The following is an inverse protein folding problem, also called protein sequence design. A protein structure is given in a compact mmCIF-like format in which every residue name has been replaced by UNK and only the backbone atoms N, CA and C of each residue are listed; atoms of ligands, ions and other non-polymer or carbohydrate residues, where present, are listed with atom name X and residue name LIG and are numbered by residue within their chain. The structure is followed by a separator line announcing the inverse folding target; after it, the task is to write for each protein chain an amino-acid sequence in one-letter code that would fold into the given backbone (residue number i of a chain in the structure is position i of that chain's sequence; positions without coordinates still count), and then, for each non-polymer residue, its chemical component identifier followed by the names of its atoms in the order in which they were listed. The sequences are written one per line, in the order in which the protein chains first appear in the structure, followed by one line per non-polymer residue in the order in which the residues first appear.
data_IF_659688768925
#
_entry.id   IF_659688768925
#
_cell.length_a   1.000
_cell.length_b   1.000
_cell.length_c   1.000
_cell.angle_alpha   90.00
_cell.angle_beta   90.00
_cell.angle_gamma   90.00
#
_symmetry.space_group_name_H-M   'P 1'
#
loop_
_entity.id
_entity.type
_entity.pdbx_description
1 polymer ?
#
# COMPACT_ATOMS: atom_id res chain seq x y z
N UNK A 1 -5.74 -21.46 -18.37
CA UNK A 1 -6.74 -20.25 -18.17
C UNK A 1 -5.32 -19.68 -16.90
N UNK A 2 -5.01 -18.63 -17.47
CA UNK A 2 -4.33 -17.52 -16.79
C UNK A 2 -5.34 -17.41 -15.79
N UNK A 3 -4.91 -17.87 -14.15
CA UNK A 3 -5.48 -17.00 -12.79
C UNK A 3 -5.60 -15.97 -13.39
N UNK A 4 -7.19 -15.81 -13.92
CA UNK A 4 -7.06 -13.75 -13.44
C UNK A 4 -6.78 -13.77 -12.15
N UNK A 5 -6.44 -12.26 -11.83
CA UNK A 5 -6.09 -11.62 -10.44
C UNK A 5 -7.27 -11.61 -9.71
N UNK A 6 -7.48 -12.58 -8.80
CA UNK A 6 -8.93 -12.55 -8.45
C UNK A 6 -9.15 -11.66 -7.13
N UNK A 7 -8.42 -10.72 -6.83
CA UNK A 7 -7.70 -9.28 -5.84
C UNK A 7 -8.48 -8.48 -6.28
N UNK A 8 -9.86 -8.19 -4.97
CA UNK A 8 -10.34 -6.86 -5.32
C UNK A 8 -9.53 -5.84 -6.12
N UNK A 9 -9.87 -4.93 -7.68
CA UNK A 9 -9.09 -4.03 -7.95
C UNK A 9 -9.75 -2.81 -7.81
N UNK A 10 -9.39 -1.95 -6.81
CA UNK A 10 -9.70 -1.18 -6.26
C UNK A 10 -9.11 0.73 -7.42
N UNK A 11 -10.09 1.76 -7.69
CA UNK A 11 -9.46 2.65 -8.22
C UNK A 11 -9.56 3.84 -7.13
N UNK A 12 -9.90 3.63 -6.10
CA UNK A 12 -10.00 4.73 -4.82
C UNK A 12 -9.82 3.92 -3.74
N UNK A 13 -8.79 5.02 -2.32
CA UNK A 13 -9.23 4.56 -1.00
C UNK A 13 -9.75 5.55 -0.31
N UNK A 14 -11.68 5.00 -0.11
CA UNK A 14 -12.34 6.34 0.34
C UNK A 14 -11.86 6.80 1.82
N UNK A 15 -11.55 5.75 2.83
CA UNK A 15 -11.54 5.55 3.82
C UNK A 15 -9.67 5.22 4.57
N UNK A 16 -8.78 6.03 3.89
CA UNK A 16 -7.67 5.92 4.46
C UNK A 16 -7.52 6.29 6.23
N UNK A 17 -6.82 5.17 6.72
CA UNK A 17 -6.31 5.06 8.24
C UNK A 17 -5.11 6.10 8.35
N UNK A 18 -4.42 6.15 7.25
CA UNK A 18 -3.19 7.19 7.33
C UNK A 18 -2.88 7.59 5.81
N UNK A 19 -2.70 8.47 5.67
CA UNK A 19 -1.66 9.40 4.75
C UNK A 19 -0.83 10.09 4.38
N UNK A 20 0.19 10.04 3.75
CA UNK A 20 1.30 10.72 4.42
C UNK A 20 2.55 11.06 2.85
N UNK A 21 3.11 12.11 3.06
CA UNK A 21 4.10 12.52 1.46
C UNK A 21 5.64 12.21 2.15
N UNK A 22 5.99 11.45 1.07
CA UNK A 22 7.29 11.22 1.62
C UNK A 22 7.89 11.30 0.41
N UNK A 23 9.50 12.51 0.83
CA UNK A 23 10.08 13.27 -0.15
C UNK A 23 11.39 12.56 0.36
N UNK A 24 12.28 11.67 -0.96
CA UNK A 24 13.48 10.78 -1.64
C UNK A 24 14.55 10.92 -2.60
N UNK A 25 15.13 10.47 -2.17
CA UNK A 25 16.18 10.44 -3.55
C UNK A 25 16.02 9.17 -4.52
N UNK A 26 15.88 9.58 -5.52
CA UNK A 26 15.68 8.04 -6.43
C UNK A 26 16.93 7.71 -6.62
N UNK A 27 17.17 6.25 -7.29
CA UNK A 27 17.93 5.69 -7.99
C UNK A 27 19.00 6.28 -8.67
N UNK A 28 18.41 7.21 -9.74
CA UNK A 28 18.55 8.12 -10.53
C UNK A 28 19.26 9.81 -10.23
N UNK A 29 19.89 9.65 -8.61
CA UNK A 29 19.55 10.92 -7.89
C UNK A 29 19.07 11.88 -7.86
N UNK A 30 17.59 11.68 -8.74
CA UNK A 30 16.51 12.71 -8.51
C UNK A 30 16.04 12.70 -7.20
N UNK A 31 15.60 13.92 -6.51
CA UNK A 31 14.79 14.20 -5.24
C UNK A 31 13.40 14.15 -6.06
N UNK A 32 12.80 12.57 -5.48
CA UNK A 32 11.17 12.43 -5.18
C UNK A 32 10.50 12.55 -4.41
N UNK A 33 9.44 12.81 -4.56
CA UNK A 33 7.89 12.79 -3.95
C UNK A 33 7.01 11.78 -3.97
N UNK A 34 6.29 11.29 -2.96
CA UNK A 34 5.41 10.15 -3.25
C UNK A 34 4.44 10.41 -2.65
N UNK A 35 3.37 10.46 -2.76
CA UNK A 35 1.87 10.12 -1.40
C UNK A 35 1.90 8.73 -1.54
N UNK A 36 1.23 8.91 0.08
CA UNK A 36 1.14 7.10 0.71
C UNK A 36 -0.12 7.15 0.98
N UNK A 37 -0.85 6.36 1.05
CA UNK A 37 -2.31 6.13 1.04
C UNK A 37 -2.66 4.54 1.99
N UNK A 38 -2.56 4.33 3.20
CA UNK A 38 -2.92 2.85 4.28
C UNK A 38 -4.26 3.24 4.30
N UNK A 39 -5.56 1.99 3.13
CA UNK A 39 -6.57 1.86 3.92
C UNK A 39 -6.65 1.48 5.13
N UNK A 40 -8.15 1.17 5.32
CA UNK A 40 -8.99 0.46 6.53
C UNK A 40 -9.00 -0.90 5.74
N UNK A 41 -8.10 -1.71 6.49
CA UNK A 41 -8.69 -3.34 6.31
C UNK A 41 -9.93 -3.61 6.35
N UNK A 42 -10.23 -4.65 4.84
CA UNK A 42 -11.89 -4.77 5.17
C UNK A 42 -11.67 -6.60 4.74
N UNK A 43 -12.77 -7.26 4.93
CA UNK A 43 -13.10 -8.97 4.77
C UNK A 43 -13.33 -8.76 3.19
N UNK A 44 -12.47 -10.02 2.92
CA UNK A 44 -12.65 -10.02 1.44
C UNK A 44 -14.32 -10.34 1.36
N UNK A 45 -14.74 -10.46 -0.09
CA UNK A 45 -16.27 -10.66 -0.01
C UNK A 45 -16.30 -11.64 -0.82
N UNK A 46 -17.04 -12.48 -0.18
CA UNK A 46 -17.32 -13.88 -0.39
C UNK A 46 -16.55 -15.14 0.45
N UNK A 47 -15.36 -14.67 0.66
CA UNK A 47 -14.42 -15.30 2.07
C UNK A 47 -14.57 -13.89 3.00
N UNK A 48 -15.39 -14.03 3.97
CA UNK A 48 -15.64 -12.83 5.03
C UNK A 48 -14.62 -13.59 5.78
N UNK A 49 -14.58 -14.64 6.54
CA UNK A 49 -14.66 -15.25 7.88
C UNK A 49 -12.70 -16.07 7.60
N UNK A 50 -12.01 -15.76 6.04
CA UNK A 50 -10.96 -16.51 6.23
C UNK A 50 -9.82 -15.61 5.56
N UNK A 51 -10.35 -14.37 4.83
CA UNK A 51 -9.73 -13.53 4.16
C UNK A 51 -9.82 -11.96 4.43
N UNK A 52 -8.94 -11.23 4.61
CA UNK A 52 -9.11 -9.81 4.38
C UNK A 52 -7.88 -8.93 3.81
N UNK A 53 -8.29 -8.07 3.02
CA UNK A 53 -7.24 -6.69 2.36
C UNK A 53 -7.01 -5.85 3.41
N UNK A 54 -5.82 -5.16 2.53
CA UNK A 54 -5.49 -3.90 3.33
C UNK A 54 -5.65 -3.23 2.07
N UNK A 55 -5.92 -2.03 1.55
CA UNK A 55 -5.73 -1.35 0.44
C UNK A 55 -4.08 -0.47 0.57
N UNK A 56 -3.20 -0.48 -0.08
CA UNK A 56 -1.81 0.58 -0.34
C UNK A 56 -1.78 0.98 -1.21
N UNK A 57 -1.55 2.12 -1.57
CA UNK A 57 -0.94 3.16 -2.05
C UNK A 57 0.22 3.82 -2.34
N UNK A 58 1.38 3.56 -3.08
CA UNK A 58 2.32 4.13 -2.76
C UNK A 58 2.66 5.19 -4.35
N UNK A 59 2.56 6.32 -4.80
CA UNK A 59 2.83 6.68 -5.69
C UNK A 59 4.44 6.49 -6.32
N UNK A 60 3.95 6.24 -7.39
CA UNK A 60 5.50 5.83 -8.12
C UNK A 60 6.36 4.24 -7.64
N UNK A 61 5.92 3.71 -6.99
CA UNK A 61 6.46 2.67 -6.77
C UNK A 61 5.22 1.20 -6.68
N UNK A 62 4.00 1.46 -6.90
CA UNK A 62 2.95 0.05 -6.90
C UNK A 62 2.08 1.07 -8.27
N UNK A 63 1.92 0.00 -9.00
CA UNK A 63 1.13 0.40 -10.66
C UNK A 63 -0.37 0.83 -10.12
N UNK A 64 -0.29 1.04 -9.37
CA UNK A 64 -2.03 1.27 -8.58
C UNK A 64 -2.31 0.90 -7.10
N UNK A 65 -3.35 1.08 -6.21
CA UNK A 65 -3.87 0.08 -5.27
C UNK A 65 -3.80 -0.92 -5.61
N UNK A 66 -3.02 -1.38 -4.45
CA UNK A 66 -2.58 -2.50 -4.58
C UNK A 66 -3.35 -3.69 -2.87
N UNK A 67 -4.28 -4.68 -3.13
CA UNK A 67 -5.43 -4.71 -1.97
C UNK A 67 -4.14 -5.97 -1.60
N UNK A 68 -3.74 -6.00 -0.03
CA UNK A 68 -2.39 -6.11 0.24
C UNK A 68 -3.56 -7.50 1.13
N UNK A 69 -3.32 -8.76 0.98
CA UNK A 69 -3.87 -10.06 1.62
C UNK A 69 -3.30 -10.23 3.00
N UNK A 70 -4.52 -10.92 3.75
CA UNK A 70 -4.23 -11.77 4.79
C UNK A 70 -5.12 -12.33 5.79
N UNK A 71 -4.81 -13.00 6.70
CA UNK A 71 -5.76 -14.14 7.33
C UNK A 71 -6.74 -13.19 8.26
N UNK A 72 -6.23 -11.80 8.77
CA UNK A 72 -7.09 -11.34 9.20
C UNK A 72 -6.89 -9.73 9.39
N UNK A 73 -7.47 -8.33 9.86
CA UNK A 73 -7.87 -6.97 9.73
C UNK A 73 -6.25 -6.91 10.06
N UNK A 74 -5.81 -7.60 11.38
CA UNK A 74 -4.32 -7.12 11.69
C UNK A 74 -3.42 -7.28 10.48
N UNK A 75 -3.12 -8.30 10.59
CA UNK A 75 -2.36 -9.40 9.69
C UNK A 75 -2.29 -8.58 7.91
N UNK A 76 -3.54 -8.38 7.78
CA UNK A 76 -3.41 -7.25 6.50
C UNK A 76 -2.64 -5.94 6.55
N UNK A 77 -2.79 -5.67 7.33
CA UNK A 77 -2.23 -4.42 7.99
C UNK A 77 -1.02 -4.35 8.27
N UNK A 78 -0.34 -5.67 8.76
CA UNK A 78 0.95 -5.96 9.17
C UNK A 78 1.69 -5.64 7.49
N UNK A 79 0.89 -7.04 6.83
CA UNK A 79 1.71 -7.15 5.11
C UNK A 79 1.72 -5.56 4.70
N UNK A 80 0.58 -4.92 4.34
CA UNK A 80 0.39 -3.26 4.02
C UNK A 80 1.41 -2.45 4.66
N UNK A 81 1.79 -2.49 5.41
CA UNK A 81 2.56 -2.05 6.41
C UNK A 81 4.01 -2.15 6.53
N UNK A 82 4.74 -3.45 6.01
CA UNK A 82 5.98 -4.34 5.48
C UNK A 82 5.95 -3.49 4.35
N UNK A 83 5.24 -3.38 2.75
CA UNK A 83 5.48 -3.04 2.35
C UNK A 83 6.40 -1.18 2.03
N UNK A 84 5.36 -0.76 2.88
CA UNK A 84 5.78 0.66 3.42
C UNK A 84 6.80 1.00 3.59
N UNK A 85 7.31 -0.34 4.44
CA UNK A 85 8.65 -0.04 5.63
C UNK A 85 9.71 -0.91 3.93
N UNK A 86 9.83 -1.36 2.95
CA UNK A 86 10.59 -1.61 2.42
C UNK A 86 10.83 -0.62 1.53
N UNK A 87 9.36 -0.06 0.81
CA UNK A 87 9.71 1.52 0.51
C UNK A 87 10.73 2.31 0.93
N UNK A 88 10.62 2.56 2.33
CA UNK A 88 11.30 3.42 3.39
C UNK A 88 12.92 3.48 2.78
N UNK A 89 13.13 1.56 3.06
CA UNK A 89 14.12 1.10 3.52
C UNK A 89 14.80 1.31 1.89
N UNK A 90 14.39 1.41 0.98
CA UNK A 90 15.02 0.95 -0.71
C UNK A 90 15.29 2.22 -1.00
N UNK A 91 14.66 3.51 -0.49
CA UNK A 91 15.32 4.85 -0.84
C UNK A 91 16.07 5.88 0.56
N UNK A 92 17.07 6.39 -0.35
CA UNK A 92 18.19 7.29 0.30
C UNK A 92 17.42 8.63 0.75
N UNK A 93 17.26 9.18 1.75
CA UNK A 93 17.33 10.49 2.31
C UNK A 93 15.29 10.79 2.31
N UNK A 94 15.40 9.54 3.14
CA UNK A 94 13.50 9.35 3.23
C UNK A 94 13.21 10.26 4.10
N UNK A 95 12.27 11.61 3.92
CA UNK A 95 11.59 12.53 4.32
C UNK A 95 10.23 12.40 4.96
N UNK A 96 9.98 11.95 5.78
CA UNK A 96 7.96 11.91 6.01
C UNK A 96 7.65 13.29 6.21
N UNK A 97 6.31 13.10 6.17
CA UNK A 97 5.78 14.77 6.12
C UNK A 97 6.29 15.88 5.33
N UNK A 98 6.80 15.70 4.21
CA UNK A 98 6.77 16.44 3.58
C UNK A 98 6.22 17.37 3.02
N UNK A 99 6.39 18.63 2.26
CA UNK A 99 4.87 19.57 1.74
C UNK A 99 5.53 19.80 0.59
#
# INVERSE_FOLDING_TARGET
MSPQDWRPHLTTIDEPIAEDHWSYTASDGSTRMSKILVGRPRPLPGEEDRAWYCPLFIEGYLPGIKCVMGVGPVDALMNAMTLVRRFFEEHSDVTPQAR
#
